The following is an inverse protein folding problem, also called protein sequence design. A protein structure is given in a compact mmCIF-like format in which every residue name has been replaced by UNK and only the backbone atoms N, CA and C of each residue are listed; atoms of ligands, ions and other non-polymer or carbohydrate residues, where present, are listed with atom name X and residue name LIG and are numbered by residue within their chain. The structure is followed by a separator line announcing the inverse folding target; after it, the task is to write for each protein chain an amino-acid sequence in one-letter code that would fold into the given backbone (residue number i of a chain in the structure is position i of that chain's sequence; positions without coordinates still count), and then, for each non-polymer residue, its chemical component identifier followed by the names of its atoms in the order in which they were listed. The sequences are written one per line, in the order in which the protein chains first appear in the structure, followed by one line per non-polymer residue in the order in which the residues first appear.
data_IF_498434323548
#
_entry.id   IF_498434323548
#
_cell.length_a   1.000
_cell.length_b   1.000
_cell.length_c   1.000
_cell.angle_alpha   90.00
_cell.angle_beta   90.00
_cell.angle_gamma   90.00
#
_symmetry.space_group_name_H-M   'P 1'
#
loop_
_entity.id
_entity.type
_entity.pdbx_description
1 polymer ?
#
# COMPACT_ATOMS: atom_id res chain seq x y z
N UNK A 1 -15.91 2.41 1.53
CA UNK A 1 -14.85 3.23 0.64
C UNK A 1 -13.78 2.24 0.64
N UNK A 2 -12.74 2.61 -0.74
CA UNK A 2 -11.21 1.49 -1.16
C UNK A 2 -10.38 2.23 -0.81
N UNK A 3 -9.22 1.50 0.03
CA UNK A 3 -7.92 1.44 0.17
C UNK A 3 -7.03 0.96 -0.50
N UNK A 4 -6.33 1.89 -1.17
CA UNK A 4 -5.24 1.40 -2.33
C UNK A 4 -3.43 1.68 -1.87
N UNK A 5 -2.83 0.71 -2.13
CA UNK A 5 -1.56 0.79 -2.08
C UNK A 5 -0.58 0.48 -3.14
N UNK A 6 0.08 0.97 -3.57
CA UNK A 6 1.14 1.15 -4.54
C UNK A 6 2.67 0.98 -4.38
N UNK A 7 3.49 -0.01 -4.53
CA UNK A 7 5.17 0.32 -3.82
C UNK A 7 5.98 -0.37 -5.19
N UNK A 8 6.47 1.24 -5.40
CA UNK A 8 7.44 1.28 -6.04
C UNK A 8 8.91 1.34 -5.66
N UNK A 9 9.53 0.45 -6.84
CA UNK A 9 11.14 -0.16 -7.28
C UNK A 9 11.24 1.53 -8.17
N UNK A 10 12.51 2.04 -7.98
CA UNK A 10 13.40 3.21 -9.06
C UNK A 10 14.21 2.72 -9.39
N UNK A 11 14.17 3.14 -10.70
CA UNK A 11 15.31 2.83 -11.74
C UNK A 11 16.69 3.97 -10.75
N UNK A 12 18.12 2.86 -10.66
CA UNK A 12 19.03 3.91 -9.58
C UNK A 12 19.44 5.05 -10.42
N UNK A 13 19.40 5.21 -11.89
CA UNK A 13 19.34 6.63 -12.32
C UNK A 13 18.68 7.31 -12.38
N UNK A 14 17.45 6.94 -11.80
CA UNK A 14 16.34 8.10 -11.52
C UNK A 14 16.66 9.63 -10.92
N UNK A 15 16.70 10.65 -11.97
CA UNK A 15 17.44 12.01 -11.15
C UNK A 15 16.74 12.30 -10.16
N UNK A 16 16.85 13.15 -9.05
CA UNK A 16 15.93 13.33 -7.63
C UNK A 16 14.45 14.37 -7.93
N UNK A 17 15.04 15.20 -9.29
CA UNK A 17 14.11 15.84 -9.60
C UNK A 17 12.79 15.19 -10.43
N UNK A 18 13.21 14.07 -11.26
CA UNK A 18 12.56 13.22 -11.52
C UNK A 18 11.64 12.53 -10.54
N UNK A 19 12.18 12.16 -9.69
CA UNK A 19 11.22 11.40 -8.31
C UNK A 19 10.78 12.49 -7.30
N UNK A 20 10.98 13.56 -6.99
CA UNK A 20 10.34 14.73 -6.63
C UNK A 20 9.35 15.17 -7.17
N UNK A 21 9.30 15.22 -8.94
CA UNK A 21 7.63 15.30 -9.69
C UNK A 21 7.03 14.41 -9.67
N UNK A 22 7.12 12.91 -9.64
CA UNK A 22 6.63 12.14 -9.61
C UNK A 22 5.96 11.93 -8.24
N UNK A 23 6.55 12.19 -6.78
CA UNK A 23 6.19 11.86 -5.42
C UNK A 23 4.98 13.26 -5.79
N UNK A 24 5.50 14.61 -6.05
CA UNK A 24 4.54 15.43 -6.35
C UNK A 24 3.24 15.57 -6.52
N UNK A 25 3.20 15.01 -7.73
CA UNK A 25 2.20 13.99 -8.90
C UNK A 25 0.89 13.27 -8.00
N UNK A 26 1.71 12.54 -7.25
CA UNK A 26 0.51 11.60 -6.47
C UNK A 26 0.06 12.45 -5.53
N UNK A 27 1.21 13.44 -4.58
CA UNK A 27 0.34 14.20 -3.20
C UNK A 27 -0.98 14.81 -3.87
N UNK A 28 -0.41 15.68 -4.94
CA UNK A 28 -1.28 16.59 -5.84
C UNK A 28 -2.43 15.65 -6.57
N UNK A 29 -2.55 14.42 -6.64
CA UNK A 29 -3.61 14.08 -7.56
C UNK A 29 -4.98 14.60 -7.20
N UNK A 30 -5.35 14.19 -5.95
CA UNK A 30 -6.95 14.44 -5.49
C UNK A 30 -7.28 15.79 -5.33
N UNK A 31 -6.22 17.08 -5.94
CA UNK A 31 -6.68 18.14 -6.48
C UNK A 31 -7.22 18.39 -7.94
N UNK A 32 -7.19 17.23 -9.04
CA UNK A 32 -7.32 17.18 -10.20
C UNK A 32 -8.32 16.35 -10.35
N UNK A 33 -8.36 14.99 -9.60
CA UNK A 33 -9.41 13.45 -9.52
C UNK A 33 -10.36 13.83 -8.64
N UNK A 34 -11.16 14.49 -8.35
CA UNK A 34 -12.44 14.42 -7.76
C UNK A 34 -12.78 12.86 -6.73
N UNK A 35 -12.44 11.65 -7.84
CA UNK A 35 -13.04 10.34 -7.31
C UNK A 35 -11.60 10.32 -5.91
N UNK A 36 -10.14 10.87 -5.76
CA UNK A 36 -9.37 10.94 -4.91
C UNK A 36 -9.68 11.34 -3.48
N UNK A 37 -10.29 10.69 -2.89
CA UNK A 37 -10.75 11.16 -1.27
C UNK A 37 -9.26 11.68 -0.62
N UNK A 38 -8.24 10.87 -0.68
CA UNK A 38 -6.94 11.06 0.42
C UNK A 38 -5.61 10.51 -0.94
N UNK A 39 -4.80 10.97 -0.58
CA UNK A 39 -3.30 10.85 -1.72
C UNK A 39 -2.08 11.04 -0.39
N UNK A 40 -1.54 9.87 -0.02
CA UNK A 40 0.33 10.29 0.71
C UNK A 40 1.00 9.17 -0.35
N UNK A 41 2.06 9.50 -0.05
CA UNK A 41 3.31 9.36 -0.18
C UNK A 41 4.38 9.05 0.99
N UNK A 42 4.76 8.19 1.00
CA UNK A 42 5.85 7.60 1.94
C UNK A 42 7.02 6.70 1.32
N UNK A 43 8.25 7.44 2.05
CA UNK A 43 9.39 6.49 1.63
C UNK A 43 9.80 5.63 2.43
N UNK A 44 10.47 4.57 1.95
CA UNK A 44 10.52 3.40 2.29
C UNK A 44 11.71 3.61 3.76
N UNK A 45 11.23 2.88 4.80
CA UNK A 45 12.60 2.61 6.20
C UNK A 45 13.05 1.25 5.91
N UNK A 46 12.27 0.62 5.44
CA UNK A 46 12.56 -1.28 5.18
C UNK A 46 14.04 -1.87 4.04
N UNK A 47 14.12 -2.60 4.88
CA UNK A 47 15.29 -3.30 3.65
C UNK A 47 14.45 -4.15 2.07
N UNK A 48 13.39 -3.87 2.14
CA UNK A 48 12.20 -3.72 1.12
C UNK A 48 13.22 -3.64 -0.15
N UNK A 49 13.18 -4.12 -1.53
CA UNK A 49 13.30 -3.22 -2.52
C UNK A 49 12.73 -2.31 -3.40
N UNK A 50 11.72 -1.34 -2.34
CA UNK A 50 11.03 -0.35 -2.33
C UNK A 50 11.54 0.69 -2.20
N UNK A 51 11.12 1.55 -2.98
CA UNK A 51 11.55 3.06 -2.32
C UNK A 51 10.40 4.19 -2.47
N UNK A 52 9.32 3.93 -2.66
CA UNK A 52 7.94 4.81 -2.54
C UNK A 52 7.01 3.63 -2.28
N UNK A 53 6.53 4.39 -1.27
CA UNK A 53 5.09 3.94 -1.37
C UNK A 53 3.91 4.88 -1.37
N UNK A 54 2.46 4.55 -2.61
CA UNK A 54 1.79 5.38 -2.54
C UNK A 54 0.47 5.19 -1.88
N UNK A 55 -0.09 5.66 -0.40
CA UNK A 55 -1.30 5.44 -0.33
C UNK A 55 -2.52 6.41 -1.06
N UNK A 56 -3.62 5.55 -1.18
CA UNK A 56 -4.72 6.53 -1.58
C UNK A 56 -6.10 5.93 -1.37
N UNK A 57 -7.01 6.82 -1.26
CA UNK A 57 -8.24 6.52 -0.84
C UNK A 57 -9.50 6.67 -2.24
N UNK A 58 -10.53 5.86 -2.21
CA UNK A 58 -11.40 6.28 -2.89
C UNK A 58 -12.87 6.19 -2.26
N UNK A 59 -14.10 6.63 -2.70
CA UNK A 59 -15.61 6.48 -2.25
C UNK A 59 -15.96 5.15 -2.00
N UNK A 60 -15.72 4.42 -3.71
CA UNK A 60 -16.06 2.80 -3.89
C UNK A 60 -14.97 2.46 -5.40
N UNK A 61 -15.18 1.41 -5.42
CA UNK A 61 -14.79 0.45 -6.31
C UNK A 61 -14.89 1.63 -7.92
N UNK A 62 -16.34 1.98 -7.99
CA UNK A 62 -16.85 2.18 -9.35
C UNK A 62 -16.09 3.87 -9.10
N UNK A 63 -15.54 4.41 -8.16
CA UNK A 63 -15.03 5.68 -8.17
C UNK A 63 -13.21 5.54 -8.74
N UNK A 64 -12.75 4.16 -8.24
CA UNK A 64 -11.61 3.97 -8.41
C UNK A 64 -11.73 3.84 -9.97
N UNK A 65 -12.47 3.35 -10.67
CA UNK A 65 -12.55 2.93 -12.13
C UNK A 65 -12.49 4.54 -13.02
N UNK A 66 -13.31 5.19 -12.37
CA UNK A 66 -13.41 6.21 -13.30
C UNK A 66 -11.97 7.02 -13.13
N UNK A 67 -11.38 7.18 -11.54
CA UNK A 67 -9.73 7.50 -11.78
C UNK A 67 -8.93 6.91 -12.28
N UNK A 68 -9.09 5.49 -12.83
CA UNK A 68 -8.02 4.93 -14.24
C UNK A 68 -8.32 5.48 -15.35
N UNK A 69 -9.54 6.08 -15.47
CA UNK A 69 -9.52 6.74 -17.02
C UNK A 69 -9.63 8.54 -17.04
N UNK A 70 -9.23 8.61 -15.66
CA UNK A 70 -9.06 10.24 -15.61
C UNK A 70 -7.89 10.78 -16.30
N UNK A 71 -8.05 11.92 -17.16
CA UNK A 71 -7.17 12.67 -17.76
C UNK A 71 -5.73 13.06 -16.92
N UNK A 72 -5.51 13.16 -16.01
CA UNK A 72 -4.61 13.41 -14.98
C UNK A 72 -3.74 12.22 -14.83
N UNK A 73 -4.94 11.18 -14.47
CA UNK A 73 -4.32 9.77 -14.39
C UNK A 73 -3.39 9.32 -15.88
N UNK A 74 -4.25 9.43 -16.36
CA UNK A 74 -3.51 8.50 -18.17
C UNK A 74 -2.18 9.52 -18.80
N UNK A 75 -2.31 10.79 -18.43
CA UNK A 75 -1.14 11.84 -19.27
C UNK A 75 -0.17 12.42 -18.56
N UNK A 76 -0.58 12.27 -16.49
CA UNK A 76 0.13 12.80 -15.62
C UNK A 76 1.39 11.48 -14.92
N UNK A 77 0.52 10.85 -14.29
CA UNK A 77 0.54 10.19 -13.73
C UNK A 77 1.29 8.84 -14.51
N UNK A 78 0.61 8.10 -15.23
CA UNK A 78 1.09 7.24 -15.87
C UNK A 78 2.65 7.85 -16.85
N UNK A 79 3.02 8.54 -16.80
CA UNK A 79 4.15 9.40 -17.45
C UNK A 79 5.38 8.66 -16.78
N UNK A 80 5.62 8.65 -15.97
CA UNK A 80 6.40 8.05 -14.61
C UNK A 80 6.67 6.29 -14.37
N UNK A 81 5.42 5.99 -14.74
CA UNK A 81 5.17 4.46 -14.24
C UNK A 81 4.96 3.45 -15.65
N UNK A 82 4.76 3.65 -16.89
CA UNK A 82 4.14 2.69 -17.96
C UNK A 82 5.85 2.71 -18.52
N UNK A 83 5.50 1.34 -18.94
CA UNK A 83 6.85 0.44 -19.30
C UNK A 83 7.21 1.00 -20.31
N UNK A 84 6.89 1.70 -21.59
CA UNK A 84 7.12 2.19 -22.77
C UNK A 84 6.61 3.55 -23.01
N UNK A 85 6.59 4.40 -21.92
CA UNK A 85 7.11 6.21 -21.49
C UNK A 85 8.29 6.56 -21.44
N UNK A 86 9.18 7.01 -21.85
CA UNK A 86 10.35 7.78 -21.93
C UNK A 86 10.59 8.43 -20.68
N UNK A 87 9.72 8.76 -19.78
CA UNK A 87 9.93 9.59 -18.68
C UNK A 87 9.58 8.32 -17.76
N UNK A 88 9.48 7.08 -17.84
CA UNK A 88 9.80 6.22 -16.87
C UNK A 88 10.74 5.93 -16.29
N UNK A 89 10.54 6.35 -14.52
CA UNK A 89 11.03 6.13 -13.48
C UNK A 89 11.31 4.89 -12.38
N UNK A 90 10.04 4.17 -12.97
CA UNK A 90 9.63 3.06 -11.86
C UNK A 90 10.21 1.60 -12.59
N UNK A 91 11.20 0.84 -11.96
CA UNK A 91 11.48 -0.21 -12.25
C UNK A 91 10.44 -1.83 -12.52
N UNK A 92 10.26 -1.44 -11.08
CA UNK A 92 8.77 -2.71 -10.52
C UNK A 92 8.08 -2.26 -9.76
N UNK A 93 7.02 -2.80 -9.69
CA UNK A 93 6.12 -2.65 -8.60
C UNK A 93 6.21 -4.14 -7.71
N UNK A 94 7.37 -3.90 -6.48
CA UNK A 94 8.07 -4.63 -6.04
C UNK A 94 6.78 -5.76 -5.12
N UNK A 95 7.16 -6.70 -4.48
CA UNK A 95 6.49 -7.90 -3.99
C UNK A 95 5.69 -8.32 -4.96
N UNK A 96 5.95 -8.65 -5.85
CA UNK A 96 5.55 -9.73 -6.55
C UNK A 96 3.73 -9.45 -7.35
N UNK A 97 3.69 -8.22 -7.16
CA UNK A 97 3.07 -7.01 -8.17
C UNK A 97 2.31 -5.51 -6.66
N UNK A 98 2.96 -4.58 -6.70
CA UNK A 98 2.88 -3.72 -5.60
C UNK A 98 1.39 -2.93 -5.52
N UNK A 99 0.65 -3.89 -5.82
CA UNK A 99 -0.84 -2.92 -5.63
C UNK A 99 -1.57 -3.93 -4.99
N UNK A 100 -2.24 -3.68 -4.08
CA UNK A 100 -3.04 -4.58 -2.92
C UNK A 100 -4.33 -2.90 -2.48
N UNK A 101 -5.09 -3.59 -2.01
CA UNK A 101 -6.31 -2.56 -1.37
C UNK A 101 -7.68 -3.27 -0.52
N UNK A 102 -7.95 -2.75 0.16
CA UNK A 102 -8.90 -3.37 0.33
C UNK A 102 -10.43 -2.48 0.82
N UNK A 103 -11.35 -3.13 0.98
CA UNK A 103 -12.93 -2.30 1.49
C UNK A 103 -13.15 -2.15 3.33
N UNK A 104 -13.22 -0.81 2.99
CA UNK A 104 -13.44 -1.02 5.09
C UNK A 104 -14.79 0.50 5.16
N UNK A 105 -15.49 0.48 5.73
CA UNK A 105 -16.54 1.11 6.56
C UNK A 105 -15.69 2.65 7.31
N UNK A 106 -14.51 2.90 7.79
CA UNK A 106 -13.38 3.69 8.44
C UNK A 106 -12.92 4.97 7.46
N UNK A 107 -13.14 6.43 8.04
CA UNK A 107 -12.74 7.13 7.53
C UNK A 107 -11.08 7.12 6.75
N UNK A 108 -10.87 7.44 6.21
CA UNK A 108 -9.30 7.49 6.06
C UNK A 108 -8.43 8.19 7.30
N UNK A 109 -7.49 7.77 7.52
CA UNK A 109 -6.77 8.22 8.91
C UNK A 109 -6.08 8.85 8.02
N UNK A 110 -6.16 10.10 8.53
CA UNK A 110 -4.48 11.12 8.16
C UNK A 110 -4.14 11.18 9.71
N UNK A 111 -2.89 10.30 9.70
CA UNK A 111 -1.67 10.78 10.39
C UNK A 111 -0.53 11.65 10.05
N UNK A 112 -0.78 12.73 10.49
CA UNK A 112 0.00 13.92 10.29
C UNK A 112 1.32 13.58 10.08
N UNK A 113 1.98 13.11 10.75
CA UNK A 113 3.33 12.28 11.24
C UNK A 113 2.91 11.08 11.61
N UNK A 114 4.36 9.94 11.31
CA UNK A 114 4.52 8.87 12.02
C UNK A 114 4.87 7.75 11.30
N UNK A 115 4.66 6.64 11.22
CA UNK A 115 5.74 5.42 10.62
C UNK A 115 4.11 4.79 9.89
N UNK A 116 4.27 4.40 8.89
CA UNK A 116 3.61 3.35 8.07
C UNK A 116 3.94 2.25 8.42
N UNK A 117 3.11 0.67 8.27
CA UNK A 117 3.64 -0.32 8.17
C UNK A 117 2.67 -0.78 7.21
N UNK A 118 2.94 -1.76 5.98
CA UNK A 118 2.03 -2.86 5.38
C UNK A 118 2.83 -4.00 5.77
N UNK A 119 1.79 -5.06 5.74
CA UNK A 119 2.01 -6.63 5.99
C UNK A 119 1.47 -6.90 4.74
N UNK A 120 1.90 -7.67 3.80
CA UNK A 120 0.95 -8.54 2.77
C UNK A 120 0.98 -9.88 3.02
N UNK A 121 -0.02 -10.44 3.00
CA UNK A 121 -0.23 -11.87 3.91
C UNK A 121 -0.37 -12.94 2.25
N UNK A 122 -0.08 -14.01 2.11
CA UNK A 122 -0.59 -14.80 1.44
C UNK A 122 -1.02 -16.07 2.46
N UNK A 123 -2.15 -16.41 2.72
CA UNK A 123 -2.94 -17.29 3.29
C UNK A 123 -3.00 -18.62 2.52
N UNK A 124 -2.84 -19.52 2.37
CA UNK A 124 -3.59 -21.29 2.01
C UNK A 124 -4.77 -20.74 1.39
N UNK A 125 -4.86 -21.12 -0.14
CA UNK A 125 -6.45 -21.31 -0.58
C UNK A 125 -7.01 -22.19 0.15
N UNK A 126 -6.48 -23.21 0.85
CA UNK A 126 -7.41 -24.70 1.62
C UNK A 126 -7.91 -24.47 2.84
N UNK A 127 -7.38 -22.93 3.37
CA UNK A 127 -7.72 -22.74 4.97
C UNK A 127 -9.27 -22.42 4.85
N UNK A 128 -9.27 -23.22 6.19
CA UNK A 128 -10.63 -23.25 6.58
C UNK A 128 -11.41 -21.32 6.94
N UNK A 129 -12.14 -21.24 6.44
CA UNK A 129 -13.16 -19.74 7.21
C UNK A 129 -12.60 -19.31 8.86
N UNK A 130 -12.77 -20.74 9.30
CA UNK A 130 -12.12 -20.79 11.13
C UNK A 130 -10.65 -20.19 10.94
N UNK A 131 -9.68 -20.66 9.84
CA UNK A 131 -8.39 -20.20 10.37
C UNK A 131 -8.32 -19.04 9.70
N UNK A 132 -9.16 -18.55 9.00
CA UNK A 132 -8.57 -16.92 8.39
C UNK A 132 -9.26 -16.01 9.99
N UNK A 133 -10.51 -16.31 10.33
CA UNK A 133 -11.12 -15.26 11.41
C UNK A 133 -9.93 -15.84 12.59
N UNK A 134 -9.23 -17.09 12.94
CA UNK A 134 -8.29 -17.10 14.08
C UNK A 134 -6.77 -16.29 13.61
N UNK A 135 -6.77 -16.09 12.16
CA UNK A 135 -5.45 -15.24 12.12
C UNK A 135 -5.98 -13.80 11.97
N UNK A 136 -6.95 -13.56 11.68
CA UNK A 136 -7.48 -11.77 11.91
C UNK A 136 -7.54 -11.66 13.98
N UNK A 137 -8.54 -12.72 14.26
CA UNK A 137 -8.10 -12.30 15.84
C UNK A 137 -7.09 -12.05 16.62
N UNK A 138 -6.27 -13.27 16.04
CA UNK A 138 -4.68 -13.48 16.66
C UNK A 138 -3.95 -11.81 15.78
N UNK A 139 -3.56 -11.10 14.73
CA UNK A 139 -3.60 -10.24 14.33
C UNK A 139 -4.23 -8.67 15.73
N UNK A 140 -5.12 -8.78 15.17
CA UNK A 140 -5.74 -7.88 16.69
C UNK A 140 -5.85 -7.95 17.90
N UNK A 141 -5.69 -8.95 18.62
CA UNK A 141 -4.95 -8.94 19.42
C UNK A 141 -3.39 -8.74 19.85
N UNK A 142 -2.76 -9.19 18.64
CA UNK A 142 -1.21 -8.59 18.75
C UNK A 142 -1.01 -7.13 18.63
N UNK A 143 -2.36 -6.14 18.37
CA UNK A 143 -2.16 -4.83 18.07
C UNK A 143 -3.01 -4.46 19.71
N UNK A 144 -3.07 -4.99 20.27
CA UNK A 144 -4.14 -4.47 22.02
C UNK A 144 -3.19 -3.97 22.43
N UNK A 145 -3.27 -2.58 22.84
CA UNK A 145 -2.61 -1.98 24.50
C UNK A 145 -1.00 -1.53 23.93
N UNK A 146 -0.78 -1.75 22.74
CA UNK A 146 0.31 -1.46 22.07
C UNK A 146 0.77 0.07 22.35
N UNK A 147 1.82 0.50 22.58
CA UNK A 147 2.43 2.26 23.17
C UNK A 147 2.42 2.62 21.83
N UNK A 148 1.96 3.67 21.49
CA UNK A 148 2.35 4.44 20.12
C UNK A 148 1.92 3.93 18.94
N UNK A 149 0.81 2.65 18.63
CA UNK A 149 0.05 2.33 17.55
C UNK A 149 -1.32 3.07 17.46
N UNK A 150 -1.38 3.76 16.77
CA UNK A 150 -2.41 4.49 16.43
C UNK A 150 -3.69 3.54 15.63
N UNK A 151 -2.72 2.95 14.83
CA UNK A 151 -3.72 2.24 13.63
C UNK A 151 -3.45 0.65 13.50
N UNK A 152 -4.11 -0.41 13.75
CA UNK A 152 -4.28 -1.64 13.15
C UNK A 152 -5.24 -2.22 12.80
N UNK A 153 -5.24 -2.41 11.24
CA UNK A 153 -6.16 -2.60 10.04
C UNK A 153 -5.65 -4.10 9.24
N UNK A 154 -6.38 -5.35 9.64
CA UNK A 154 -6.40 -6.52 8.70
C UNK A 154 -7.43 -6.76 7.84
N UNK A 155 -7.26 -6.66 6.46
CA UNK A 155 -8.53 -6.76 5.45
C UNK A 155 -7.63 -8.03 4.37
N UNK A 156 -9.08 -8.26 3.94
CA UNK A 156 -8.55 -8.79 2.73
C UNK A 156 -8.49 -8.41 1.43
N UNK A 157 -7.06 -8.39 0.76
CA UNK A 157 -6.99 -7.59 -0.41
C UNK A 157 -8.03 -7.99 -1.50
N UNK A 158 -8.92 -7.04 -2.01
CA UNK A 158 -10.12 -6.87 -3.23
C UNK A 158 -9.24 -6.76 -4.01
N UNK A 159 -8.30 -6.29 -4.37
CA UNK A 159 -7.71 -6.19 -5.51
C UNK A 159 -7.19 -7.20 -6.11
N UNK A 160 -6.81 -8.16 -5.61
CA UNK A 160 -6.18 -9.57 -6.10
C UNK A 160 -7.25 -10.45 -7.11
N UNK A 161 -8.51 -10.09 -7.77
CA UNK A 161 -9.17 -10.98 -8.68
C UNK A 161 -10.32 -10.47 -8.98
N UNK A 162 -10.28 -8.63 -9.58
CA UNK A 162 -11.06 -8.36 -10.67
C UNK A 162 -10.92 -7.25 -11.41
N UNK A 163 -10.09 -6.52 -11.44
CA UNK A 163 -10.08 -4.79 -11.62
C UNK A 163 -9.80 -4.80 -13.44
N UNK A 164 -9.03 -5.63 -13.70
CA UNK A 164 -8.41 -5.88 -15.07
C UNK A 164 -8.86 -6.11 -15.91
N UNK A 165 -10.00 -6.95 -16.27
CA UNK A 165 -10.82 -7.34 -17.60
C UNK A 165 -10.39 -5.94 -18.73
N UNK A 166 -9.44 -6.67 -19.62
CA UNK A 166 -9.03 -5.63 -20.78
C UNK A 166 -8.14 -4.37 -20.89
N UNK A 167 -8.03 -3.92 -19.40
CA UNK A 167 -6.55 -3.24 -19.38
C UNK A 167 -5.51 -3.91 -18.92
N UNK A 168 -4.60 -4.06 -20.02
CA UNK A 168 -2.91 -4.43 -19.69
C UNK A 168 -2.52 -3.80 -18.23
N UNK A 169 -2.86 -4.69 -17.37
CA UNK A 169 -1.92 -4.80 -15.74
C UNK A 169 -0.44 -4.36 -15.73
N UNK A 170 -0.16 -3.37 -15.26
CA UNK A 170 1.59 -2.90 -15.80
C UNK A 170 1.72 -3.84 -14.64
N UNK A 171 1.30 -4.53 -13.92
CA UNK A 171 1.21 -5.25 -12.96
C UNK A 171 -0.01 -6.18 -12.58
N UNK A 172 0.54 -7.76 -12.80
CA UNK A 172 -0.51 -8.18 -12.20
C UNK A 172 -0.55 -8.29 -10.82
N UNK A 173 -1.88 -8.87 -10.27
CA UNK A 173 -2.06 -8.95 -9.36
C UNK A 173 -1.22 -9.90 -8.48
N UNK A 174 -0.79 -9.37 -7.29
CA UNK A 174 0.52 -10.39 -6.59
C UNK A 174 -0.42 -11.73 -5.90
N UNK A 175 -0.06 -12.30 -5.67
CA UNK A 175 0.07 -13.95 -4.52
C UNK A 175 -1.10 -12.93 -2.89
N UNK A 176 -1.24 -12.14 -2.75
CA UNK A 176 -1.51 -11.74 -1.41
C UNK A 176 -3.14 -11.49 -1.70
N UNK A 177 -3.31 -12.58 -0.36
CA UNK A 177 -5.05 -12.44 -0.12
C UNK A 177 -5.26 -11.46 0.94
N UNK A 178 -4.40 -11.33 1.78
CA UNK A 178 -4.30 -10.21 2.98
C UNK A 178 -3.92 -9.14 3.25
N UNK A 179 -4.24 -7.85 3.76
CA UNK A 179 -3.54 -6.52 4.05
C UNK A 179 -3.04 -6.44 5.51
N UNK A 180 -2.37 -6.59 6.63
CA UNK A 180 -2.11 -5.45 7.63
C UNK A 180 -1.62 -4.51 7.77
N UNK A 181 -2.20 -3.25 8.04
CA UNK A 181 -1.76 -1.93 7.98
C UNK A 181 -1.86 -1.66 9.54
N UNK A 182 -0.66 -0.97 9.74
CA UNK A 182 -0.56 -0.47 10.85
C UNK A 182 0.27 1.21 10.84
N UNK A 183 -0.37 2.05 11.70
CA UNK A 183 -0.32 3.60 12.01
C UNK A 183 0.41 3.81 13.07
N UNK A 184 1.76 4.37 12.96
CA UNK A 184 2.48 4.57 14.46
C UNK A 184 2.84 6.03 14.54
N UNK A 185 2.97 6.63 15.75
CA UNK A 185 3.01 7.77 16.10
C UNK A 185 4.24 8.30 15.90
N UNK A 186 5.72 7.61 16.14
CA UNK A 186 7.25 7.26 15.72
C UNK A 186 7.50 6.38 15.27
N UNK A 187 8.68 6.41 14.83
CA UNK A 187 9.86 5.71 14.31
C UNK A 187 10.47 4.70 15.33
N UNK A 188 11.01 5.46 16.79
CA UNK A 188 10.89 5.23 17.99
C UNK A 188 10.06 3.94 18.27
N UNK A 189 8.46 4.35 18.70
CA UNK A 189 7.82 3.39 18.95
C UNK A 189 7.58 2.33 17.80
N UNK A 190 7.82 2.12 16.86
CA UNK A 190 7.48 1.29 16.10
C UNK A 190 8.86 0.45 15.78
N UNK A 191 10.04 0.66 16.03
CA UNK A 191 11.25 -0.03 16.50
C UNK A 191 10.93 -0.61 17.73
N UNK A 192 10.59 -0.43 18.64
CA UNK A 192 10.58 -1.16 20.16
C UNK A 192 9.59 -2.24 19.95
N UNK A 193 8.25 -1.98 19.48
CA UNK A 193 7.63 -2.83 19.14
C UNK A 193 8.04 -4.02 18.10
N UNK A 194 8.79 -3.66 17.09
CA UNK A 194 9.51 -4.70 15.79
C UNK A 194 10.49 -5.80 16.86
N UNK A 195 11.25 -4.98 17.16
CA UNK A 195 12.33 -5.80 18.34
C UNK A 195 11.54 -6.37 19.15
N UNK A 196 10.38 -6.10 20.29
CA UNK A 196 9.82 -7.48 21.05
C UNK A 196 9.29 -8.58 20.24
N UNK A 197 8.54 -8.41 18.86
CA UNK A 197 7.80 -9.56 18.32
C UNK A 197 8.63 -10.17 17.23
N UNK A 198 9.11 -11.08 17.17
CA UNK A 198 9.92 -12.02 16.08
C UNK A 198 9.31 -13.51 16.27
N UNK A 199 7.68 -13.64 16.97
CA UNK A 199 7.16 -14.39 16.33
C UNK A 199 6.88 -14.90 15.12
N UNK A 200 6.71 -16.11 14.79
CA UNK A 200 6.66 -16.66 13.31
C UNK A 200 5.14 -17.21 12.74
N UNK A 201 4.82 -16.81 12.14
CA UNK A 201 3.80 -17.01 11.21
C UNK A 201 2.80 -18.26 11.88
N UNK A 202 1.62 -18.26 12.20
CA UNK A 202 0.83 -20.00 11.98
C UNK A 202 1.34 -20.14 10.46
N UNK A 203 1.08 -21.60 10.69
CA UNK A 203 1.36 -22.76 9.56
C UNK A 203 0.51 -22.66 8.15
N UNK A 204 -0.39 -22.04 8.03
CA UNK A 204 -1.01 -21.56 7.24
C UNK A 204 -0.96 -20.50 6.36
N UNK A 205 -0.30 -19.61 6.61
CA UNK A 205 0.38 -18.33 6.03
C UNK A 205 1.63 -18.91 5.43
N UNK A 206 1.26 -19.02 3.89
CA UNK A 206 2.70 -19.38 2.92
C UNK A 206 3.62 -18.78 2.68
N UNK A 207 3.03 -17.32 2.54
CA UNK A 207 3.76 -15.81 2.78
C UNK A 207 3.80 -14.86 3.13
N UNK A 208 4.72 -13.60 3.90
CA UNK A 208 4.67 -12.57 4.15
C UNK A 208 5.01 -12.01 4.21
N UNK A 209 5.16 -10.62 3.34
CA UNK A 209 6.54 -9.43 3.45
C UNK A 209 5.74 -8.21 4.11
N UNK A 210 6.72 -7.56 4.23
CA UNK A 210 6.71 -6.35 5.02
C UNK A 210 7.30 -5.33 4.78
N UNK A 211 6.69 -3.59 4.47
CA UNK A 211 6.99 -2.77 4.50
C UNK A 211 6.73 -1.73 5.09
N UNK A 212 7.78 -0.84 5.66
CA UNK A 212 7.26 -0.08 6.51
C UNK A 212 8.31 1.44 6.44
N UNK A 213 7.27 2.68 6.00
CA UNK A 213 7.73 4.18 5.91
C UNK A 213 7.19 5.08 6.39
N UNK A 214 7.81 6.28 6.35
CA UNK A 214 7.80 7.74 6.99
C UNK A 214 6.57 8.08 5.57
N UNK A 215 5.65 8.81 6.21
CA UNK A 215 4.88 9.40 5.03
C UNK A 215 5.76 11.06 4.95
N UNK A 216 5.53 11.32 3.90
CA UNK A 216 6.35 12.22 3.06
C UNK A 216 5.59 13.68 3.54
N UNK A 217 5.70 14.44 4.24
CA UNK A 217 4.79 16.04 4.65
C UNK A 217 4.90 16.59 3.51
N UNK A 218 3.27 17.15 2.68
CA UNK A 218 3.42 18.01 1.84
C UNK A 218 4.35 19.50 2.16
N UNK A 219 5.30 20.11 1.17
CA UNK A 219 5.65 21.44 1.61
C UNK A 219 4.42 22.55 1.28
#
# INVERSE_FOLDING_TARGET
MLRRYEMYSLREDAAPAAIQRLTQSFLECGRFIPEVLDSMVGTNLSDAPVRLVWEHAYESAAAYQRYMVHPFHACILDRGLLADSPERIVTSNDFGAGLVGYECDTPVYRLAAGVRRLVLVDLSPDRSPAATARFTEAVERAADGVEGLDVSVVAENTMASAWFDGVTAITPPGPWSHVWEQGWESLAAFEAYRDERREGWPGFVRRAASVHYQLVTPG
#
